data_IF_534192086988
#
_entry.id   IF_534192086988
#
_cell.length_a   1.000
_cell.length_b   1.000
_cell.length_c   1.000
_cell.angle_alpha   90.00
_cell.angle_beta   90.00
_cell.angle_gamma   90.00
#
_symmetry.space_group_name_H-M   'P 1'
#
loop_
_entity.id
_entity.type
_entity.pdbx_description
1 polymer ?
#
# COMPACT_ATOMS: atom_id res chain seq x y z
N UNK A 1 15.52 13.31 -0.07
CA UNK A 1 13.98 13.14 0.19
C UNK A 1 13.76 12.08 0.92
N UNK A 2 12.56 11.98 1.49
CA UNK A 2 12.05 11.17 2.70
C UNK A 2 11.37 10.17 1.75
N UNK A 3 11.81 8.59 1.44
CA UNK A 3 11.46 7.39 0.90
C UNK A 3 9.71 7.60 1.34
N UNK A 4 9.25 7.34 2.60
CA UNK A 4 7.69 7.52 2.89
C UNK A 4 6.78 8.52 2.78
N UNK A 5 5.67 8.54 1.82
CA UNK A 5 4.91 9.39 2.10
C UNK A 5 4.32 9.82 2.99
N UNK A 6 3.84 8.93 3.63
CA UNK A 6 2.43 8.71 4.76
C UNK A 6 3.01 8.08 5.85
N UNK A 7 2.84 8.61 7.16
CA UNK A 7 2.76 7.84 8.20
C UNK A 7 1.53 7.98 9.34
N UNK A 8 1.11 6.93 9.26
CA UNK A 8 -0.45 6.65 9.95
C UNK A 8 -0.18 6.25 11.08
N UNK A 9 -1.10 6.72 12.07
CA UNK A 9 -0.95 6.13 13.42
C UNK A 9 -1.95 5.17 13.27
N UNK A 10 -2.03 4.50 14.45
CA UNK A 10 -2.77 2.96 14.17
C UNK A 10 -4.48 3.37 14.79
N UNK A 11 -5.34 2.91 13.58
CA UNK A 11 -6.55 2.88 13.34
C UNK A 11 -7.82 2.92 15.27
N UNK A 12 -8.49 3.74 15.55
CA UNK A 12 -9.31 3.59 16.44
C UNK A 12 -10.71 3.05 16.38
N UNK A 13 -10.14 0.92 16.82
CA UNK A 13 -10.88 0.46 16.14
C UNK A 13 -10.16 -0.92 16.94
N UNK A 14 -11.19 -1.33 18.24
CA UNK A 14 -10.60 -2.50 18.37
C UNK A 14 -11.79 -3.73 17.43
N UNK A 15 -10.80 -4.44 17.46
CA UNK A 15 -11.43 -6.12 16.83
C UNK A 15 -11.22 -6.99 16.84
N UNK A 16 -12.21 -8.11 16.96
CA UNK A 16 -11.39 -9.78 17.62
C UNK A 16 -10.50 -9.66 18.53
N UNK A 17 -9.38 -9.99 19.07
CA UNK A 17 -8.15 -10.06 19.50
C UNK A 17 -7.42 -8.83 19.42
N UNK A 18 -7.56 -8.13 18.95
CA UNK A 18 -6.73 -6.78 18.53
C UNK A 18 -7.56 -5.50 19.60
N UNK A 19 -6.79 -4.76 20.20
CA UNK A 19 -6.70 -3.80 21.04
C UNK A 19 -6.25 -2.65 20.84
N UNK A 20 -6.97 -1.52 20.41
CA UNK A 20 -6.17 -0.26 19.79
C UNK A 20 -6.25 0.13 21.03
N UNK A 21 -4.84 1.35 20.69
CA UNK A 21 -4.13 2.16 21.99
C UNK A 21 -5.04 3.38 21.94
N UNK A 22 -5.39 3.44 23.24
CA UNK A 22 -6.11 4.41 24.08
C UNK A 22 -5.01 5.35 24.24
N UNK A 23 -3.98 5.18 25.04
CA UNK A 23 -2.88 5.91 25.22
C UNK A 23 -1.86 5.80 24.96
N UNK A 24 -1.47 7.53 24.68
CA UNK A 24 0.18 7.58 24.27
C UNK A 24 1.14 7.06 24.78
N UNK A 25 1.45 6.68 26.55
CA UNK A 25 2.24 5.45 26.90
C UNK A 25 1.93 4.04 26.91
N UNK A 26 1.13 3.74 25.95
CA UNK A 26 1.40 2.11 25.55
C UNK A 26 1.69 1.98 23.90
N UNK A 27 2.35 1.07 23.78
CA UNK A 27 2.52 0.50 22.35
C UNK A 27 1.29 0.89 21.28
N UNK A 28 1.66 1.41 20.13
CA UNK A 28 1.10 1.40 18.68
C UNK A 28 1.54 0.80 17.63
N UNK A 29 0.66 0.29 16.74
CA UNK A 29 1.59 0.45 15.25
C UNK A 29 1.41 1.92 14.93
N UNK A 30 2.62 1.97 13.81
CA UNK A 30 2.67 3.04 12.63
C UNK A 30 3.03 2.51 11.58
N UNK A 31 1.70 2.14 10.62
CA UNK A 31 1.89 2.24 8.97
C UNK A 31 2.86 3.34 8.65
N UNK A 32 3.87 2.97 7.84
CA UNK A 32 4.57 3.80 6.77
C UNK A 32 4.49 3.20 5.83
N UNK A 33 3.84 4.13 4.66
CA UNK A 33 3.25 3.96 3.34
C UNK A 33 4.27 4.53 2.66
N UNK A 34 4.96 3.93 1.67
CA UNK A 34 6.07 3.92 0.64
C UNK A 34 5.54 3.75 -1.05
N UNK A 35 5.37 4.78 -1.66
CA UNK A 35 4.91 4.55 -3.27
C UNK A 35 5.84 4.87 -4.03
N UNK A 36 6.69 4.34 -4.44
CA UNK A 36 8.26 4.91 -5.09
C UNK A 36 7.72 5.42 -6.82
N UNK A 37 8.52 6.52 -6.95
CA UNK A 37 7.98 6.81 -8.28
C UNK A 37 9.26 6.22 -8.88
N UNK A 38 9.20 5.82 -10.59
CA UNK A 38 10.47 6.39 -11.05
C UNK A 38 11.36 7.20 -11.55
N UNK A 39 12.08 7.49 -13.16
CA UNK A 39 12.23 8.97 -13.10
C UNK A 39 11.42 9.93 -13.55
N UNK A 40 11.64 10.72 -13.22
CA UNK A 40 10.50 11.79 -13.43
C UNK A 40 10.40 12.12 -15.04
N UNK A 41 9.06 12.48 -15.96
CA UNK A 41 9.55 12.24 -16.89
C UNK A 41 9.67 11.19 -17.66
N UNK A 42 10.11 10.49 -17.46
CA UNK A 42 9.70 8.84 -18.35
C UNK A 42 8.72 8.76 -18.34
N UNK A 43 8.13 7.90 -19.69
CA UNK A 43 6.60 7.18 -20.02
C UNK A 43 6.33 6.11 -18.41
N UNK A 44 4.94 6.54 -18.53
CA UNK A 44 4.59 5.84 -16.91
C UNK A 44 4.78 4.25 -16.75
N UNK A 45 5.09 3.43 -17.52
CA UNK A 45 5.34 2.33 -18.30
C UNK A 45 6.81 1.92 -17.57
N UNK A 46 7.21 2.88 -17.47
CA UNK A 46 9.20 2.44 -17.74
C UNK A 46 9.02 3.02 -16.22
N UNK A 47 8.54 4.12 -15.84
CA UNK A 47 7.96 4.73 -14.07
C UNK A 47 8.41 3.53 -13.40
N UNK A 48 7.08 2.67 -13.53
CA UNK A 48 6.17 2.05 -12.45
C UNK A 48 7.31 0.40 -12.88
N UNK A 49 7.99 0.18 -13.70
CA UNK A 49 8.93 -0.73 -13.63
C UNK A 49 10.07 -0.35 -12.60
N UNK A 50 10.70 0.21 -13.27
CA UNK A 50 11.76 0.95 -12.68
C UNK A 50 11.41 0.88 -10.69
N UNK A 51 10.42 2.00 -10.31
CA UNK A 51 10.54 2.17 -9.25
C UNK A 51 9.81 0.52 -8.51
N UNK A 52 8.96 -0.17 -9.46
CA UNK A 52 9.21 -1.91 -8.73
C UNK A 52 10.42 -2.53 -8.36
N UNK A 53 11.47 -2.24 -9.94
CA UNK A 53 12.77 -3.22 -9.64
C UNK A 53 12.85 -2.60 -8.34
N UNK A 54 13.34 -1.01 -8.27
CA UNK A 54 14.07 -0.96 -6.52
C UNK A 54 13.30 -0.94 -5.88
N UNK A 55 12.33 -0.66 -5.49
CA UNK A 55 11.60 -1.32 -4.42
C UNK A 55 12.03 -2.85 -4.10
N UNK A 56 11.78 -3.52 -4.80
CA UNK A 56 11.97 -5.44 -4.96
C UNK A 56 13.30 -5.47 -4.65
N UNK A 57 14.43 -4.69 -5.21
CA UNK A 57 15.62 -4.70 -4.64
C UNK A 57 16.40 -4.28 -3.34
N UNK A 58 15.84 -3.62 -2.67
CA UNK A 58 16.42 -3.14 -1.36
C UNK A 58 16.11 -4.21 -0.22
N UNK A 59 16.96 -4.38 0.31
CA UNK A 59 17.30 -5.73 1.45
C UNK A 59 16.57 -4.93 2.66
N UNK A 60 16.26 -5.46 3.62
CA UNK A 60 15.41 -5.29 5.36
C UNK A 60 16.25 -4.63 5.58
N UNK A 61 17.47 -3.87 5.30
CA UNK A 61 18.99 -3.09 6.48
C UNK A 61 18.26 -1.79 5.95
N UNK A 62 18.49 -2.22 4.61
CA UNK A 62 17.95 -0.81 3.79
C UNK A 62 16.18 0.08 4.43
N UNK A 63 15.27 -0.71 4.40
CA UNK A 63 14.21 0.01 4.81
C UNK A 63 14.37 -0.23 6.40
N UNK A 64 15.11 -0.50 7.56
CA UNK A 64 15.29 -0.30 8.56
C UNK A 64 16.25 1.18 8.73
N UNK A 65 16.92 1.21 7.54
CA UNK A 65 17.73 2.47 7.71
C UNK A 65 16.77 3.75 7.26
N UNK A 66 16.43 3.71 6.23
CA UNK A 66 14.99 4.94 6.11
C UNK A 66 14.10 5.12 6.88
N UNK A 67 13.32 4.36 7.55
CA UNK A 67 12.41 4.35 8.73
C UNK A 67 13.26 4.91 9.94
N UNK A 68 14.24 4.30 10.07
CA UNK A 68 14.72 4.61 11.62
C UNK A 68 15.55 6.52 11.20
N UNK A 69 15.95 7.36 10.33
CA UNK A 69 16.03 8.37 9.24
C UNK A 69 14.52 8.98 9.27
N UNK A 70 13.27 8.28 8.85
CA UNK A 70 12.03 9.36 8.63
C UNK A 70 12.25 9.43 10.32
N UNK A 71 11.64 9.04 11.15
CA UNK A 71 11.20 8.72 12.63
C UNK A 71 12.30 10.02 13.12
N UNK A 72 13.40 9.67 13.06
CA UNK A 72 14.35 10.78 14.08
C UNK A 72 14.44 12.19 13.38
N UNK A 73 13.95 12.01 12.39
CA UNK A 73 13.96 13.25 11.68
C UNK A 73 12.54 14.14 11.80
N UNK A 74 11.19 13.21 12.01
CA UNK A 74 10.01 13.94 11.91
C UNK A 74 9.41 14.33 13.78
N UNK A 75 10.43 13.49 14.50
CA UNK A 75 9.91 13.82 15.90
C UNK A 75 10.96 14.54 16.45
N UNK A 76 10.70 15.46 17.57
CA UNK A 76 11.53 16.27 18.34
C UNK A 76 12.92 15.74 19.07
N UNK A 77 13.96 16.13 18.57
CA UNK A 77 15.16 15.49 19.28
C UNK A 77 15.14 15.29 20.73
N UNK A 78 15.59 14.01 21.05
CA UNK A 78 15.68 13.59 22.90
C UNK A 78 14.41 13.20 23.08
N UNK A 79 13.23 13.26 22.27
CA UNK A 79 11.73 12.73 22.93
C UNK A 79 11.64 11.28 21.92
N UNK A 80 12.16 10.89 21.15
CA UNK A 80 12.56 9.68 20.48
C UNK A 80 13.78 8.71 20.43
N UNK A 81 14.03 7.75 20.57
CA UNK A 81 15.69 6.91 20.55
C UNK A 81 14.28 5.63 20.05
N UNK A 82 15.11 5.32 18.24
CA UNK A 82 14.96 4.14 17.67
C UNK A 82 14.94 2.66 18.59
N UNK A 83 16.33 2.68 19.16
CA UNK A 83 16.76 1.68 19.85
C UNK A 83 15.66 1.22 21.11
N UNK A 84 15.47 1.95 21.83
CA UNK A 84 14.25 2.10 22.75
C UNK A 84 13.10 2.13 22.68
N UNK A 85 12.34 2.94 21.46
CA UNK A 85 11.29 3.14 21.45
C UNK A 85 10.44 2.03 20.22
N UNK A 86 11.25 1.77 19.42
CA UNK A 86 10.80 0.67 18.16
C UNK A 86 11.02 -0.98 18.46
N UNK A 87 9.84 -1.52 18.75
CA UNK A 87 9.70 -3.11 19.23
C UNK A 87 10.00 -4.00 18.34
N UNK A 88 9.83 -3.75 16.87
CA UNK A 88 9.83 -4.25 15.79
C UNK A 88 9.20 -3.83 14.49
N UNK A 89 10.08 -4.16 13.48
CA UNK A 89 9.32 -3.86 11.99
C UNK A 89 9.14 -5.10 11.32
N UNK A 90 8.15 -4.86 10.63
CA UNK A 90 7.78 -5.84 9.29
C UNK A 90 7.94 -4.77 7.99
N UNK A 91 8.28 -5.35 6.90
CA UNK A 91 8.13 -4.71 5.40
C UNK A 91 7.46 -6.01 4.71
N UNK A 92 6.12 -5.07 4.41
CA UNK A 92 5.40 -5.44 3.32
C UNK A 92 5.64 -5.29 1.94
N UNK A 93 6.20 -5.83 0.65
CA UNK A 93 6.29 -5.07 -0.30
C UNK A 93 5.47 -5.89 -1.52
N UNK A 94 4.67 -4.76 -2.04
CA UNK A 94 3.55 -5.21 -2.81
C UNK A 94 4.03 -4.92 -4.68
N UNK A 95 4.35 -5.67 -5.25
CA UNK A 95 5.14 -5.19 -6.14
C UNK A 95 3.74 -4.54 -7.81
N UNK A 96 2.34 -4.80 -7.07
CA UNK A 96 1.80 -3.90 -7.96
C UNK A 96 0.71 -3.12 -6.49
N UNK A 97 0.48 -2.38 -6.90
CA UNK A 97 -0.16 -1.31 -6.02
C UNK A 97 -2.01 -1.36 -6.83
N UNK A 98 -2.16 -0.42 -6.40
CA UNK A 98 -3.76 0.53 -6.74
C UNK A 98 -3.68 -0.03 -8.01
N UNK A 99 -4.79 -0.15 -9.04
CA UNK A 99 -4.76 -0.43 -10.47
C UNK A 99 -4.46 0.79 -11.44
N UNK A 100 -4.23 1.15 -12.23
CA UNK A 100 -3.98 2.05 -13.17
C UNK A 100 -4.93 2.09 -14.28
N UNK A 101 -6.21 2.76 -13.88
CA UNK A 101 -6.52 2.59 -15.17
C UNK A 101 -6.06 3.37 -16.54
N UNK A 102 -5.51 2.89 -17.24
CA UNK A 102 -4.45 3.30 -18.40
C UNK A 102 -5.40 3.45 -19.81
N UNK A 103 -5.11 4.16 -20.50
CA UNK A 103 -5.90 4.58 -22.12
C UNK A 103 -6.08 2.95 -22.64
N UNK A 104 -7.16 2.69 -23.23
CA UNK A 104 -7.50 1.61 -23.41
C UNK A 104 -8.65 0.73 -22.80
N UNK A 105 -8.70 -0.42 -23.49
CA UNK A 105 -9.54 -1.44 -23.55
C UNK A 105 -9.55 -2.61 -21.93
N UNK A 106 -8.78 -2.18 -21.00
CA UNK A 106 -8.04 -3.01 -19.94
C UNK A 106 -9.22 -3.81 -19.75
N UNK A 107 -9.53 -2.57 -18.87
CA UNK A 107 -10.89 -2.60 -18.16
C UNK A 107 -12.00 -3.72 -18.62
N UNK A 108 -12.34 -2.97 -20.03
CA UNK A 108 -13.25 -3.72 -20.69
C UNK A 108 -12.76 -5.22 -21.11
N UNK A 109 -11.91 -5.04 -21.22
CA UNK A 109 -11.42 -6.99 -21.57
C UNK A 109 -11.42 -7.68 -20.17
N UNK A 110 -10.70 -7.05 -19.34
CA UNK A 110 -10.91 -7.61 -17.96
C UNK A 110 -11.95 -8.06 -17.30
N UNK A 111 -12.97 -7.23 -17.78
CA UNK A 111 -14.59 -7.74 -17.45
C UNK A 111 -15.21 -9.13 -18.23
N UNK A 112 -14.61 -9.48 -19.49
CA UNK A 112 -15.42 -10.44 -20.26
C UNK A 112 -15.14 -11.94 -19.74
N UNK A 113 -16.09 -12.04 -19.29
CA UNK A 113 -16.13 -13.74 -18.43
C UNK A 113 -15.55 -14.67 -19.91
N UNK A 114 -14.71 -16.11 -19.13
CA UNK A 114 -14.34 -16.42 -19.75
C UNK A 114 -15.27 -18.21 -19.34
N UNK A 115 -16.15 -18.16 -19.85
CA UNK A 115 -17.12 -19.92 -19.94
C UNK A 115 -17.98 -18.70 -18.98
N UNK A 116 -18.07 -19.97 -17.34
CA UNK A 116 -18.60 -19.55 -16.13
C UNK A 116 -17.73 -18.64 -15.47
N UNK A 117 -16.55 -18.18 -15.94
CA UNK A 117 -15.75 -17.79 -14.93
C UNK A 117 -15.42 -16.61 -15.36
N UNK A 118 -15.97 -15.49 -13.89
CA UNK A 118 -16.09 -14.04 -13.89
C UNK A 118 -15.75 -13.21 -13.04
N UNK A 119 -14.78 -12.20 -13.54
CA UNK A 119 -13.63 -10.94 -12.38
C UNK A 119 -14.46 -10.46 -11.77
N UNK A 120 -14.25 -10.68 -10.59
CA UNK A 120 -14.75 -9.51 -9.50
C UNK A 120 -13.46 -9.06 -8.23
N UNK A 121 -13.26 -7.74 -9.23
CA UNK A 121 -11.60 -7.54 -8.41
C UNK A 121 -11.96 -5.85 -9.28
N UNK A 122 -10.84 -5.15 -8.15
CA UNK A 122 -10.39 -3.43 -8.25
C UNK A 122 -10.05 -3.38 -10.03
N UNK A 123 -9.12 -4.72 -10.65
CA UNK A 123 -8.31 -4.73 -11.60
C UNK A 123 -9.75 -4.40 -13.02
N UNK A 124 -10.99 -4.45 -12.82
CA UNK A 124 -11.89 -4.85 -13.72
C UNK A 124 -12.91 -3.57 -13.32
N UNK A 125 -12.60 -2.57 -12.59
CA UNK A 125 -12.97 -1.35 -12.44
C UNK A 125 -12.15 -0.18 -12.83
N UNK A 126 -12.83 0.85 -13.23
CA UNK A 126 -12.27 2.32 -13.79
C UNK A 126 -11.61 2.83 -12.55
N UNK A 127 -11.72 2.22 -11.29
CA UNK A 127 -10.94 2.77 -9.61
C UNK A 127 -10.73 1.80 -8.91
N UNK A 128 -9.41 2.49 -8.34
CA UNK A 128 -8.52 0.93 -7.31
C UNK A 128 -9.00 1.63 -5.83
N UNK A 129 -10.38 1.56 -5.57
CA UNK A 129 -10.87 1.49 -4.28
C UNK A 129 -12.29 0.67 -3.93
N UNK A 130 -12.52 0.42 -2.23
CA UNK A 130 -13.06 -0.93 -2.25
C UNK A 130 -14.27 -0.83 -2.47
N UNK A 131 -14.84 0.55 -2.65
CA UNK A 131 -16.61 0.26 -3.34
C UNK A 131 -16.45 0.05 -4.56
N UNK A 132 -15.34 0.13 -5.55
CA UNK A 132 -15.15 -0.25 -7.10
C UNK A 132 -14.98 -1.82 -7.02
N UNK A 133 -13.85 -2.57 -6.14
CA UNK A 133 -14.22 -3.94 -5.83
C UNK A 133 -15.28 -4.31 -5.49
N UNK A 134 -16.53 -3.75 -4.37
CA UNK A 134 -17.65 -4.38 -4.33
C UNK A 134 -18.43 -4.61 -5.39
N UNK A 135 -18.37 -3.17 -6.20
CA UNK A 135 -19.65 -3.08 -7.15
C UNK A 135 -19.10 -4.43 -8.32
N UNK A 136 -17.73 -4.34 -8.64
CA UNK A 136 -17.32 -5.42 -9.20
C UNK A 136 -17.87 -7.00 -9.04
N UNK A 137 -17.60 -7.18 -8.05
CA UNK A 137 -18.58 -8.61 -7.23
C UNK A 137 -19.42 -8.71 -7.26
N UNK A 138 -20.49 -7.75 -7.14
CA UNK A 138 -22.20 -7.86 -7.83
C UNK A 138 -22.11 -7.55 -9.07
N UNK A 139 -21.74 -7.40 -10.19
CA UNK A 139 -21.34 -7.52 -11.21
C UNK A 139 -21.46 -9.03 -11.60
N UNK A 140 -20.29 -9.57 -11.37
CA UNK A 140 -19.98 -10.72 -11.33
C UNK A 140 -20.52 -11.65 -11.03
N UNK A 141 -21.12 -11.73 -10.29
CA UNK A 141 -22.24 -12.91 -9.66
C UNK A 141 -23.63 -12.68 -10.71
N UNK A 142 -24.21 -11.49 -10.62
CA UNK A 142 -24.89 -10.92 -11.27
C UNK A 142 -25.12 -11.83 -12.83
N UNK A 143 -23.61 -11.87 -14.02
CA UNK A 143 -23.15 -12.40 -14.91
C UNK A 143 -23.38 -14.05 -14.96
N UNK A 144 -23.40 -14.64 -14.17
CA UNK A 144 -23.87 -15.77 -13.53
C UNK A 144 -24.54 -16.74 -13.90
N UNK A 145 -25.99 -15.46 -13.44
CA UNK A 145 -27.19 -15.89 -13.93
C UNK A 145 -27.87 -16.10 -12.45
#
# INVERSE_FOLDING_TARGET
GNMHQAVLMDFPVSMGGYKFTESPDKPCVIQMISCPFGTFGAPPEEQFREARYRMLSMQFDDYEQEIRRHLSGMLPKGLFDFNRDVASISVNRWPHGYTFAGPGDSVRIGRQPFGRITVANCDSAPGADAKAAMMMAHRAVNELG
#
